data_IF_161212653951
#
_entry.id   IF_161212653951
#
_cell.length_a   1.000
_cell.length_b   1.000
_cell.length_c   1.000
_cell.angle_alpha   90.00
_cell.angle_beta   90.00
_cell.angle_gamma   90.00
#
_symmetry.space_group_name_H-M   'P 1'
#
loop_
_entity.id
_entity.type
_entity.pdbx_description
1 polymer ?
#
# COMPACT_ATOMS: atom_id res chain seq x y z
N UNK A 1 -24.68 -14.19 -3.19
CA UNK A 1 -26.31 -13.46 -3.20
C UNK A 1 -26.76 -14.70 -2.26
N UNK A 2 -26.63 -15.78 -2.42
CA UNK A 2 -27.10 -16.95 -2.05
C UNK A 2 -26.49 -17.64 -0.37
N UNK A 3 -25.87 -16.76 -0.16
CA UNK A 3 -25.54 -17.21 1.18
C UNK A 3 -26.03 -15.65 2.39
N UNK A 4 -26.04 -14.16 1.54
CA UNK A 4 -26.54 -13.41 2.36
C UNK A 4 -28.08 -13.29 2.60
N UNK A 5 -28.73 -14.14 1.64
CA UNK A 5 -30.23 -14.42 1.46
C UNK A 5 -30.50 -15.51 2.22
N UNK A 6 -29.80 -16.65 2.69
CA UNK A 6 -30.04 -17.99 3.26
C UNK A 6 -29.26 -17.33 4.77
N UNK A 7 -29.01 -16.47 5.36
CA UNK A 7 -28.25 -16.07 6.65
C UNK A 7 -29.75 -15.31 6.93
N UNK A 8 -30.24 -14.43 6.35
CA UNK A 8 -31.21 -13.08 6.17
C UNK A 8 -32.52 -13.98 6.76
N UNK A 9 -32.92 -15.00 6.03
CA UNK A 9 -34.14 -15.82 6.28
C UNK A 9 -33.84 -16.72 7.26
N UNK A 10 -32.50 -17.91 7.36
CA UNK A 10 -32.60 -18.31 8.63
C UNK A 10 -32.33 -17.62 10.14
N UNK A 11 -31.91 -16.47 10.12
CA UNK A 11 -32.41 -15.67 10.94
C UNK A 11 -33.54 -15.45 11.64
N UNK A 12 -34.56 -15.15 10.66
CA UNK A 12 -35.45 -14.52 11.03
C UNK A 12 -36.30 -15.85 11.36
N UNK A 13 -36.58 -16.89 10.41
CA UNK A 13 -36.71 -18.26 10.55
C UNK A 13 -36.84 -18.75 12.19
N UNK A 14 -35.19 -18.70 13.01
CA UNK A 14 -35.27 -19.22 13.72
C UNK A 14 -35.87 -18.70 15.08
N UNK A 15 -35.75 -17.24 14.73
CA UNK A 15 -36.73 -16.24 15.74
C UNK A 15 -38.16 -16.25 15.60
N UNK A 16 -38.84 -16.63 14.73
CA UNK A 16 -39.84 -17.12 15.00
C UNK A 16 -40.68 -18.14 15.42
N UNK A 17 -40.00 -18.91 14.82
CA UNK A 17 -39.97 -20.65 15.06
C UNK A 17 -39.87 -20.52 17.05
N UNK A 18 -38.84 -20.19 17.53
CA UNK A 18 -38.57 -19.83 18.93
C UNK A 18 -39.81 -19.01 19.45
N UNK A 19 -40.29 -18.28 18.99
CA UNK A 19 -41.37 -17.36 19.71
C UNK A 19 -42.53 -17.66 19.05
N UNK A 20 -42.83 -18.97 18.64
CA UNK A 20 -43.92 -19.79 18.05
C UNK A 20 -45.03 -18.94 17.07
N UNK A 21 -44.25 -17.62 16.67
CA UNK A 21 -45.25 -16.49 15.21
C UNK A 21 -44.72 -17.20 14.21
N UNK A 22 -46.03 -16.27 13.27
CA UNK A 22 -45.74 -16.88 11.77
C UNK A 22 -44.61 -15.96 11.07
N UNK A 23 -43.66 -16.64 10.27
CA UNK A 23 -42.82 -16.22 9.25
C UNK A 23 -43.25 -14.71 8.43
N UNK A 24 -42.76 -13.98 8.89
CA UNK A 24 -43.15 -12.48 7.67
C UNK A 24 -42.70 -12.27 6.41
N UNK A 25 -43.05 -11.60 5.78
CA UNK A 25 -42.71 -11.44 4.70
C UNK A 25 -41.59 -10.50 4.44
N UNK A 26 -40.37 -10.72 4.17
CA UNK A 26 -39.17 -10.14 4.05
C UNK A 26 -38.91 -9.02 2.77
N UNK A 27 -38.53 -7.57 3.41
CA UNK A 27 -38.12 -6.81 2.23
C UNK A 27 -36.96 -6.01 3.01
N UNK A 28 -36.10 -6.12 1.90
CA UNK A 28 -34.84 -5.27 2.26
C UNK A 28 -34.31 -4.35 1.11
N UNK A 29 -33.74 -3.13 1.86
CA UNK A 29 -32.66 -2.46 1.34
C UNK A 29 -31.72 -2.53 1.25
N UNK A 30 -30.94 -3.22 0.50
CA UNK A 30 -29.98 -3.97 0.41
C UNK A 30 -28.67 -3.52 -0.45
N UNK A 31 -28.57 -2.28 -0.99
CA UNK A 31 -27.29 -1.59 -1.57
C UNK A 31 -26.48 -2.88 -2.26
N UNK A 32 -25.45 -2.28 -1.55
CA UNK A 32 -23.85 -2.99 -2.22
C UNK A 32 -23.58 -4.69 -1.72
N UNK A 33 -24.99 -4.81 -0.95
CA UNK A 33 -24.85 -6.09 -0.48
C UNK A 33 -25.27 -7.03 -1.64
N UNK A 34 -26.45 -6.91 -2.65
CA UNK A 34 -26.67 -7.45 -4.29
C UNK A 34 -25.90 -7.01 -4.97
N UNK A 35 -25.98 -5.17 -5.33
CA UNK A 35 -25.55 -5.15 -6.78
C UNK A 35 -23.71 -4.96 -6.51
N UNK A 36 -22.93 -5.05 -5.65
CA UNK A 36 -21.64 -5.16 -5.86
C UNK A 36 -20.73 -6.43 -6.64
N UNK A 37 -21.20 -7.22 -6.63
CA UNK A 37 -20.78 -8.46 -7.42
C UNK A 37 -20.82 -8.42 -8.85
N UNK A 38 -21.56 -7.68 -9.62
CA UNK A 38 -21.99 -7.02 -11.28
C UNK A 38 -20.60 -6.97 -11.79
N UNK A 39 -19.73 -6.10 -11.08
CA UNK A 39 -18.54 -5.29 -11.86
C UNK A 39 -17.34 -5.97 -11.20
N UNK A 40 -15.79 -5.91 -11.94
CA UNK A 40 -15.07 -5.66 -11.60
C UNK A 40 -14.31 -5.09 -12.47
N UNK A 41 -13.26 -4.21 -11.66
CA UNK A 41 -12.21 -2.96 -12.39
C UNK A 41 -11.21 -4.29 -12.69
N UNK A 42 -10.68 -3.83 -13.81
CA UNK A 42 -9.30 -4.36 -14.05
C UNK A 42 -8.11 -3.21 -14.84
N UNK A 43 -7.20 -3.08 -14.32
CA UNK A 43 -6.22 -2.45 -15.38
C UNK A 43 -4.78 -3.24 -14.90
N UNK A 44 -4.08 -2.10 -16.14
CA UNK A 44 -2.39 -3.00 -15.70
C UNK A 44 -2.17 -1.52 -15.25
N UNK A 45 -0.39 -2.71 -14.66
CA UNK A 45 0.85 -1.34 -14.34
C UNK A 45 1.66 -1.12 -15.66
N UNK A 46 1.71 -0.10 -14.93
CA UNK A 46 2.33 1.00 -16.31
C UNK A 46 4.17 1.12 -15.86
N UNK A 47 4.13 0.99 -14.58
CA UNK A 47 5.57 0.87 -14.01
C UNK A 47 5.58 0.81 -12.26
N UNK A 48 6.75 0.51 -11.99
CA UNK A 48 7.31 0.76 -10.44
C UNK A 48 7.96 2.01 -9.96
N UNK A 49 8.26 2.05 -9.05
CA UNK A 49 9.27 2.80 -8.62
C UNK A 49 9.48 2.46 -6.60
N UNK A 50 11.10 2.11 -6.68
CA UNK A 50 11.07 1.45 -5.36
C UNK A 50 12.63 2.21 -5.02
N UNK A 51 12.31 2.19 -3.48
CA UNK A 51 13.32 2.98 -2.72
C UNK A 51 14.69 2.23 -2.26
N UNK A 52 15.86 2.92 -3.06
CA UNK A 52 16.70 2.20 -2.32
C UNK A 52 17.49 0.67 -2.49
N UNK A 53 16.22 -0.10 -2.93
CA UNK A 53 17.09 -1.12 -3.16
C UNK A 53 18.38 -1.55 -4.31
N UNK A 54 18.80 -1.01 -4.90
CA UNK A 54 19.78 -0.94 -5.85
C UNK A 54 20.92 -0.16 -6.09
N UNK A 55 21.18 0.26 -4.59
CA UNK A 55 22.52 1.22 -4.52
C UNK A 55 23.98 0.12 -3.91
N UNK A 56 24.86 -0.32 -4.82
CA UNK A 56 26.16 -0.74 -4.19
C UNK A 56 26.62 0.30 -2.90
N UNK A 57 26.80 -0.99 -1.58
CA UNK A 57 27.89 -0.46 -0.56
C UNK A 57 28.50 0.55 -1.16
N UNK A 58 29.96 0.52 -2.24
CA UNK A 58 30.56 1.34 -2.39
C UNK A 58 30.07 2.39 -2.36
N UNK A 59 28.81 2.73 -3.16
CA UNK A 59 28.13 3.73 -3.53
C UNK A 59 27.30 5.09 -2.63
N UNK A 60 27.26 4.02 -1.10
CA UNK A 60 26.63 4.34 -0.18
C UNK A 60 27.88 5.12 0.56
N UNK A 61 29.29 5.19 0.48
CA UNK A 61 30.26 5.56 1.27
C UNK A 61 30.16 6.65 0.84
N UNK A 62 30.29 8.22 1.84
CA UNK A 62 30.81 9.79 2.17
C UNK A 62 31.93 9.81 1.53
N UNK A 63 31.74 10.97 1.08
CA UNK A 63 33.57 11.33 0.73
C UNK A 63 33.83 11.90 1.90
N UNK A 64 35.19 12.10 2.04
CA UNK A 64 35.92 12.35 3.35
C UNK A 64 35.22 13.84 3.77
N UNK A 65 35.01 14.88 3.27
CA UNK A 65 34.72 16.37 3.10
C UNK A 65 33.47 16.21 3.26
N UNK A 66 32.49 15.29 3.39
CA UNK A 66 31.09 15.12 3.84
C UNK A 66 30.44 15.96 5.10
N UNK A 67 29.23 16.30 5.23
CA UNK A 67 28.81 16.72 6.25
C UNK A 67 28.95 15.60 7.53
N UNK A 68 29.06 15.91 8.97
CA UNK A 68 28.88 14.95 9.81
C UNK A 68 27.61 13.98 10.04
N UNK A 69 26.58 14.36 9.97
CA UNK A 69 25.22 13.69 9.95
C UNK A 69 25.40 12.95 8.78
N UNK A 70 26.50 12.61 7.51
CA UNK A 70 26.36 11.86 6.58
C UNK A 70 27.36 10.32 6.95
N UNK A 71 28.50 10.98 7.76
CA UNK A 71 29.21 10.18 8.56
C UNK A 71 27.90 9.31 9.20
N UNK A 72 27.50 9.97 10.38
CA UNK A 72 27.08 9.24 11.17
C UNK A 72 25.70 8.43 10.96
N UNK A 73 25.40 8.43 9.76
CA UNK A 73 24.11 7.78 9.09
C UNK A 73 25.00 6.62 8.62
N UNK A 74 25.90 6.93 7.80
CA UNK A 74 26.40 5.69 7.34
C UNK A 74 27.42 4.49 8.54
N UNK A 75 27.87 5.40 8.84
CA UNK A 75 28.37 4.35 10.43
C UNK A 75 27.09 3.91 10.94
N UNK A 76 25.68 4.06 11.30
CA UNK A 76 24.78 3.44 11.56
C UNK A 76 24.31 2.17 10.53
N UNK A 77 24.13 2.46 9.29
CA UNK A 77 23.93 0.82 8.35
C UNK A 77 25.11 0.55 8.13
N UNK A 78 26.45 0.74 8.65
CA UNK A 78 27.26 -0.29 8.87
C UNK A 78 27.23 -1.37 9.95
N UNK A 79 26.89 -1.01 11.30
CA UNK A 79 26.80 -1.06 12.52
C UNK A 79 25.78 -1.81 13.04
N UNK A 80 24.35 -1.77 12.04
CA UNK A 80 23.25 -2.19 12.47
C UNK A 80 23.02 -3.71 12.90
N UNK A 81 22.68 -4.21 13.33
CA UNK A 81 22.29 -5.66 13.75
C UNK A 81 21.48 -5.86 14.81
N UNK A 82 21.26 -6.90 15.32
CA UNK A 82 19.53 -7.69 16.11
C UNK A 82 19.79 -6.60 17.45
N UNK A 83 21.21 -6.30 18.16
CA UNK A 83 21.10 -5.75 19.72
C UNK A 83 20.85 -4.04 19.50
N UNK A 84 20.98 -3.52 18.82
CA UNK A 84 21.04 -2.17 18.44
C UNK A 84 19.84 -1.65 17.42
N UNK A 85 19.01 -2.54 16.73
CA UNK A 85 18.19 -2.38 15.63
C UNK A 85 16.78 -1.13 16.04
N UNK A 86 16.60 -1.33 17.64
CA UNK A 86 15.03 -0.52 18.32
C UNK A 86 16.16 0.69 18.30
N UNK A 87 17.24 1.57 18.70
CA UNK A 87 17.79 2.25 18.74
C UNK A 87 17.92 3.05 17.35
N UNK A 88 18.60 2.05 16.41
CA UNK A 88 19.44 2.38 14.92
C UNK A 88 18.46 3.22 14.10
N UNK A 89 16.96 2.69 14.35
CA UNK A 89 16.44 3.92 13.53
C UNK A 89 15.72 5.13 13.59
N UNK A 90 15.30 5.65 14.97
CA UNK A 90 15.30 6.80 15.46
C UNK A 90 16.43 7.51 15.29
N UNK A 91 17.46 6.96 15.30
CA UNK A 91 19.09 7.62 15.39
C UNK A 91 19.34 8.42 13.44
N UNK A 92 18.49 6.96 13.07
CA UNK A 92 19.02 7.75 10.88
C UNK A 92 17.83 8.64 10.81
N UNK A 93 16.84 8.58 11.64
CA UNK A 93 15.79 9.60 11.04
C UNK A 93 16.13 11.13 11.55
N UNK A 94 16.66 11.27 13.14
CA UNK A 94 17.28 12.34 13.15
C UNK A 94 18.84 12.56 12.56
N UNK A 95 19.54 11.50 11.94
CA UNK A 95 20.12 11.77 11.13
C UNK A 95 20.03 12.63 9.77
N UNK A 96 19.16 11.58 9.07
CA UNK A 96 18.46 11.99 7.65
C UNK A 96 17.29 13.69 7.85
N UNK A 97 16.95 13.73 8.86
CA UNK A 97 16.10 15.35 9.04
C UNK A 97 17.31 16.54 9.41
N UNK A 98 18.28 16.42 9.74
CA UNK A 98 19.78 17.30 9.75
C UNK A 98 20.48 17.15 8.41
N UNK A 99 20.26 16.14 7.80
CA UNK A 99 20.63 16.43 6.13
C UNK A 99 19.58 17.21 5.97
N UNK A 100 18.57 17.13 5.67
CA UNK A 100 17.49 17.95 5.17
C UNK A 100 17.50 19.47 5.56
N UNK A 101 17.72 19.69 6.99
CA UNK A 101 17.75 20.79 7.59
C UNK A 101 18.94 21.58 6.94
N UNK A 102 19.74 20.74 6.53
CA UNK A 102 21.25 21.52 6.04
C UNK A 102 20.76 22.06 4.90
N UNK A 103 20.47 20.89 4.02
CA UNK A 103 20.29 21.09 2.29
C UNK A 103 18.89 22.86 2.37
N UNK A 104 18.18 22.34 3.20
CA UNK A 104 17.20 24.07 3.00
C UNK A 104 17.84 25.13 3.51
N UNK A 105 18.99 25.00 4.21
CA UNK A 105 20.02 26.23 4.72
C UNK A 105 20.89 26.32 3.90
N UNK A 106 20.99 25.04 2.62
CA UNK A 106 21.98 25.75 1.23
C UNK A 106 23.98 25.02 2.33
N UNK A 107 23.68 24.30 3.11
CA UNK A 107 25.19 23.78 3.99
C UNK A 107 25.47 22.59 2.79
N UNK A 108 24.58 21.86 2.79
CA UNK A 108 24.49 20.65 2.00
C UNK A 108 24.07 20.32 0.68
N UNK A 109 24.93 19.83 -0.22
CA UNK A 109 24.60 19.75 -1.78
C UNK A 109 23.51 19.02 -1.82
N UNK A 110 23.13 19.08 -3.14
CA UNK A 110 22.34 18.02 -3.72
C UNK A 110 22.82 16.40 -3.86
N UNK A 111 23.88 16.56 -4.41
CA UNK A 111 24.64 15.27 -4.32
C UNK A 111 24.62 14.77 -2.75
N UNK A 112 24.89 14.98 -1.77
CA UNK A 112 25.16 14.94 -0.60
C UNK A 112 23.45 14.53 -0.07
N UNK A 113 22.84 15.46 -0.50
CA UNK A 113 21.03 14.97 -0.09
C UNK A 113 20.60 13.97 -0.41
N UNK A 114 20.93 13.45 -1.78
CA UNK A 114 20.50 12.52 -2.75
C UNK A 114 21.38 10.87 -2.12
N UNK A 115 22.72 11.02 -1.81
CA UNK A 115 23.82 10.33 -0.70
C UNK A 115 22.88 9.57 0.54
N UNK A 116 22.26 10.89 1.29
CA UNK A 116 22.17 10.44 2.60
C UNK A 116 20.59 9.79 2.31
N UNK A 117 19.94 10.24 1.50
CA UNK A 117 18.67 9.77 1.23
C UNK A 117 18.60 7.84 1.02
N UNK A 118 19.91 7.67 -0.26
CA UNK A 118 20.44 6.46 -0.28
C UNK A 118 20.82 5.48 1.06
N UNK A 119 21.62 6.53 1.44
CA UNK A 119 22.40 5.11 2.76
C UNK A 119 20.93 5.14 3.68
N UNK A 120 20.42 6.17 4.13
CA UNK A 120 18.93 6.24 4.62
C UNK A 120 17.90 5.04 4.37
N UNK A 121 17.68 5.17 3.33
CA UNK A 121 16.56 3.63 2.27
C UNK A 121 17.44 2.23 2.63
N UNK A 122 18.88 1.93 2.23
CA UNK A 122 19.63 0.88 2.73
C UNK A 122 19.71 0.69 3.82
N UNK A 123 19.71 1.79 5.31
CA UNK A 123 19.90 1.32 6.12
C UNK A 123 18.42 0.55 6.73
N UNK A 124 17.27 1.42 6.35
CA UNK A 124 16.00 0.87 6.53
C UNK A 124 15.50 -0.77 6.08
N UNK A 125 16.41 -0.76 4.65
CA UNK A 125 16.41 -2.18 4.02
C UNK A 125 17.02 -3.09 5.16
N UNK A 126 18.28 -3.13 5.95
CA UNK A 126 18.61 -3.56 6.99
C UNK A 126 18.10 -3.71 8.02
N UNK A 127 17.26 -2.94 8.87
CA UNK A 127 16.60 -2.84 9.83
C UNK A 127 15.35 -3.91 9.55
N UNK A 128 14.83 -3.46 8.46
CA UNK A 128 13.44 -4.77 7.97
C UNK A 128 13.97 -5.95 7.89
N UNK A 129 14.72 -6.54 7.50
CA UNK A 129 15.29 -7.48 7.24
C UNK A 129 15.91 -8.45 8.07
N UNK A 130 16.57 -7.51 9.53
CA UNK A 130 16.81 -7.89 11.17
C UNK A 130 15.29 -8.46 11.55
N UNK A 131 14.35 -7.19 11.85
CA UNK A 131 13.01 -7.33 12.16
C UNK A 131 12.35 -8.19 11.71
N UNK A 132 12.74 -8.98 10.56
CA UNK A 132 11.96 -10.55 10.07
C UNK A 132 12.37 -11.68 11.23
N UNK A 133 13.86 -11.48 11.55
CA UNK A 133 14.16 -12.57 12.66
C UNK A 133 13.74 -12.34 13.85
N UNK A 134 12.71 -11.19 14.19
CA UNK A 134 12.85 -11.06 15.32
C UNK A 134 11.50 -11.91 16.31
N UNK A 135 11.13 -12.52 17.57
CA UNK A 135 9.84 -12.44 18.12
C UNK A 135 8.76 -12.09 18.13
N UNK A 136 9.29 -10.79 18.27
CA UNK A 136 8.50 -9.55 18.67
C UNK A 136 9.34 -8.20 17.68
N UNK A 137 7.83 -7.57 16.79
CA UNK A 137 8.97 -6.39 15.93
C UNK A 137 7.71 -5.52 16.46
N UNK A 138 8.73 -3.87 17.29
CA UNK A 138 7.86 -2.81 17.84
C UNK A 138 7.12 -1.97 17.01
N UNK A 139 6.15 -1.46 17.64
CA UNK A 139 4.91 -0.36 16.34
C UNK A 139 5.75 0.58 15.42
N UNK A 140 7.02 0.90 15.70
CA UNK A 140 7.77 1.68 15.21
C UNK A 140 8.48 1.22 14.11
N UNK A 141 8.78 0.15 14.26
CA UNK A 141 9.13 -0.89 13.13
C UNK A 141 8.43 -1.07 12.24
N UNK A 142 6.97 -1.67 12.99
CA UNK A 142 6.13 -1.89 11.49
C UNK A 142 5.63 -0.91 10.29
N UNK A 143 6.02 0.57 10.85
CA UNK A 143 5.65 1.16 9.80
C UNK A 143 6.89 1.02 8.89
N UNK A 144 7.90 0.31 8.67
CA UNK A 144 8.68 0.09 7.45
C UNK A 144 8.35 -0.45 6.78
N UNK A 145 7.42 -1.20 6.45
CA UNK A 145 6.95 -2.18 5.71
C UNK A 145 6.17 -1.43 5.01
N UNK A 146 5.33 -0.08 5.02
CA UNK A 146 4.75 0.72 4.35
C UNK A 146 5.91 2.02 4.01
N UNK A 147 7.20 2.36 4.72
CA UNK A 147 8.11 3.14 3.89
C UNK A 147 8.77 2.54 2.78
N UNK A 148 9.07 0.94 2.96
CA UNK A 148 9.55 0.42 2.00
C UNK A 148 9.16 -0.15 0.76
N UNK A 149 7.82 -0.03 0.84
CA UNK A 149 6.78 -0.29 0.02
C UNK A 149 6.97 0.04 -1.76
N UNK A 150 6.89 -0.65 -2.33
CA UNK A 150 6.96 -0.18 -3.73
C UNK A 150 5.69 0.76 -4.17
N UNK A 151 5.97 1.23 -4.96
CA UNK A 151 4.87 2.09 -5.70
C UNK A 151 4.33 1.52 -7.29
N UNK A 152 3.66 1.18 -7.48
CA UNK A 152 2.83 0.54 -8.25
C UNK A 152 2.05 1.46 -9.47
N UNK A 153 2.49 2.19 -10.09
CA UNK A 153 1.62 2.74 -11.10
C UNK A 153 0.45 2.24 -12.00
N UNK A 154 -0.43 2.91 -11.74
CA UNK A 154 -1.48 1.84 -12.37
C UNK A 154 -2.58 2.54 -13.59
N UNK A 155 -2.99 1.98 -14.50
CA UNK A 155 -3.37 2.53 -15.63
C UNK A 155 -4.95 2.75 -15.28
N UNK A 156 -5.55 3.72 -14.19
CA UNK A 156 -6.71 4.07 -14.06
C UNK A 156 -6.64 5.24 -13.12
N UNK A 157 -7.79 5.79 -13.32
CA UNK A 157 -8.44 7.09 -12.24
C UNK A 157 -9.33 6.35 -11.21
N UNK A 158 -8.72 6.63 -9.47
CA UNK A 158 -9.22 6.02 -8.60
C UNK A 158 -10.72 6.94 -8.44
N UNK A 159 -10.72 8.27 -9.04
CA UNK A 159 -12.09 9.13 -8.85
C UNK A 159 -12.97 9.29 -9.79
N UNK A 160 -12.61 8.62 -11.03
CA UNK A 160 -13.88 7.50 -11.90
C UNK A 160 -13.90 6.70 -11.21
N UNK A 161 -13.14 5.89 -11.41
CA UNK A 161 -13.39 4.32 -11.24
C UNK A 161 -13.81 3.46 -9.64
N UNK A 162 -13.33 4.21 -8.60
CA UNK A 162 -13.55 3.69 -6.97
C UNK A 162 -13.67 5.10 -5.99
N UNK A 163 -14.44 5.70 -6.37
CA UNK A 163 -14.44 7.09 -5.39
C UNK A 163 -14.91 6.55 -4.42
N UNK A 164 -15.41 5.63 -4.25
CA UNK A 164 -15.62 5.47 -2.01
C UNK A 164 -14.62 5.37 -1.78
N UNK A 165 -13.57 4.34 -2.60
CA UNK A 165 -12.12 4.34 -1.62
C UNK A 165 -11.39 5.88 -1.22
N UNK A 166 -11.68 6.93 -1.91
CA UNK A 166 -11.34 8.08 -1.49
C UNK A 166 -12.21 8.81 -0.39
N UNK A 167 -13.81 8.87 -0.71
CA UNK A 167 -14.50 9.60 -0.42
C UNK A 167 -15.00 8.85 1.07
N UNK A 168 -15.08 7.66 1.29
CA UNK A 168 -15.95 7.28 2.33
C UNK A 168 -14.42 5.98 2.65
N UNK A 169 -13.21 6.06 2.71
CA UNK A 169 -12.49 5.08 2.84
C UNK A 169 -13.22 3.49 2.51
N UNK A 170 -13.98 3.30 2.01
CA UNK A 170 -14.36 2.00 1.38
C UNK A 170 -13.51 1.13 1.41
N UNK A 171 -13.18 -0.29 1.35
CA UNK A 171 -11.79 -1.22 1.34
C UNK A 171 -12.67 -2.00 0.07
N UNK A 172 -12.18 -2.60 -1.05
CA UNK A 172 -12.35 -2.61 -1.86
C UNK A 172 -11.58 -4.61 -2.18
N UNK A 173 -11.72 -5.67 -2.09
CA UNK A 173 -10.82 -6.27 -2.39
C UNK A 173 -10.02 -6.39 -3.63
N UNK A 174 -8.85 -6.30 -3.70
CA UNK A 174 -7.53 -5.99 -4.55
C UNK A 174 -6.38 -7.11 -4.52
N UNK A 175 -6.40 -7.94 -5.72
CA UNK A 175 -5.71 -9.04 -5.91
C UNK A 175 -5.08 -8.59 -7.35
N UNK A 176 -3.72 -9.32 -8.13
CA UNK A 176 -3.39 -9.54 -9.42
C UNK A 176 -4.28 -10.99 -10.05
N UNK A 177 -4.69 -11.19 -10.91
CA UNK A 177 -5.26 -11.80 -11.95
C UNK A 177 -4.30 -12.27 -13.14
N UNK A 178 -3.41 -12.06 -12.65
CA UNK A 178 -1.56 -12.50 -13.76
C UNK A 178 -0.72 -13.55 -12.58
N UNK A 179 -0.26 -14.20 -12.92
CA UNK A 179 1.04 -15.42 -12.70
C UNK A 179 0.78 -16.03 -11.14
N UNK A 180 -1.10 -15.98 -11.49
CA UNK A 180 -1.39 -16.84 -9.86
C UNK A 180 -0.94 -17.98 -9.49
N UNK A 181 -0.49 -18.80 -10.27
CA UNK A 181 0.87 -19.78 -10.15
C UNK A 181 2.21 -19.52 -9.26
N UNK A 182 2.30 -18.21 -9.35
CA UNK A 182 3.87 -17.87 -8.64
C UNK A 182 3.13 -17.10 -6.70
N UNK A 183 4.68 -17.09 -6.69
CA UNK A 183 4.14 -15.84 -5.16
C UNK A 183 4.58 -14.93 -4.88
N UNK A 184 3.79 -14.26 -4.73
CA UNK A 184 4.10 -12.46 -4.84
C UNK A 184 5.09 -12.45 -3.75
N UNK A 185 6.24 -11.28 -3.97
CA UNK A 185 7.63 -11.46 -3.09
C UNK A 185 7.50 -9.63 -2.92
N UNK A 186 7.08 -8.49 -3.29
CA UNK A 186 6.70 -7.52 -3.47
C UNK A 186 5.58 -6.65 -2.43
N UNK A 187 6.33 -6.00 -1.67
CA UNK A 187 5.24 -5.03 -0.56
C UNK A 187 4.79 -4.01 -1.27
N UNK A 188 3.40 -3.58 -1.54
CA UNK A 188 3.20 -2.58 -2.53
C UNK A 188 2.05 -1.81 -2.11
N UNK A 189 2.10 -0.76 -2.67
CA UNK A 189 0.98 0.44 -2.58
C UNK A 189 0.65 0.83 -3.97
N UNK A 190 -0.47 0.90 -4.56
CA UNK A 190 -1.09 1.21 -6.01
C UNK A 190 -1.44 2.96 -6.09
N UNK A 191 -0.50 3.68 -6.77
CA UNK A 191 -1.14 4.74 -7.78
C UNK A 191 -1.95 4.63 -8.84
N UNK A 192 -2.85 5.77 -8.87
CA UNK A 192 -3.43 5.76 -9.97
C UNK A 192 -2.32 6.85 -10.97
N UNK A 193 -3.12 7.71 -12.11
CA UNK A 193 -2.20 7.83 -13.16
C UNK A 193 -2.84 9.71 -13.05
N UNK A 194 -3.37 9.59 -11.96
CA UNK A 194 -3.98 11.56 -11.97
C UNK A 194 -2.59 11.87 -11.49
N UNK A 195 -3.01 13.03 -10.60
CA UNK A 195 -1.64 14.37 -10.00
C UNK A 195 -2.16 14.48 -8.84
N UNK A 196 -3.43 13.84 -8.37
CA UNK A 196 -3.68 13.70 -7.15
C UNK A 196 -3.00 12.80 -5.81
N UNK A 197 -2.29 13.14 -5.00
CA UNK A 197 -1.48 12.52 -4.33
C UNK A 197 -2.78 11.89 -3.53
N UNK A 198 -4.15 12.04 -3.44
CA UNK A 198 -5.16 10.70 -3.15
C UNK A 198 -5.80 9.78 -4.14
N UNK A 199 -5.18 10.40 -4.90
CA UNK A 199 -4.95 8.81 -6.23
C UNK A 199 -3.94 7.90 -5.69
N UNK A 200 -4.95 7.09 -5.17
CA UNK A 200 -3.79 5.75 -4.21
C UNK A 200 -4.94 4.64 -3.44
N UNK A 201 -4.52 3.65 -3.95
CA UNK A 201 -4.92 2.77 -2.67
C UNK A 201 -4.06 1.90 -2.18
N UNK A 202 -3.67 2.80 -0.68
CA UNK A 202 -2.91 1.43 0.57
C UNK A 202 -3.40 1.70 1.36
N UNK A 203 -4.46 0.96 1.39
CA UNK A 203 -5.22 0.38 2.81
C UNK A 203 -6.20 -0.97 2.03
N UNK A 204 -5.82 -2.19 2.31
CA UNK A 204 -6.04 -3.35 1.81
C UNK A 204 -6.49 -4.22 2.81
N UNK A 205 -7.53 -4.96 2.94
CA UNK A 205 -8.28 -5.80 3.41
C UNK A 205 -7.66 -6.96 3.85
N UNK A 206 -7.53 -7.51 4.84
CA UNK A 206 -7.03 -8.60 5.59
C UNK A 206 -7.77 -9.28 6.63
N UNK A 207 -7.58 -10.42 6.78
CA UNK A 207 -8.63 -11.18 8.00
C UNK A 207 -9.17 -10.38 9.32
N UNK A 208 -7.93 -9.66 9.57
CA UNK A 208 -8.08 -9.51 10.90
C UNK A 208 -8.17 -7.88 11.30
N UNK A 209 -7.80 -7.07 10.23
CA UNK A 209 -7.40 -5.58 10.45
C UNK A 209 -7.32 -5.25 8.93
N UNK A 210 -6.58 -3.74 9.04
CA UNK A 210 -6.80 -3.51 7.76
C UNK A 210 -5.01 -3.20 6.97
N UNK A 211 -4.65 -4.08 6.20
CA UNK A 211 -3.15 -3.85 5.75
C UNK A 211 -2.73 -2.16 5.04
N UNK A 212 -1.47 -2.11 5.21
CA UNK A 212 -1.29 -1.17 4.40
C UNK A 212 -0.32 -1.01 3.32
N UNK A 213 -0.33 -2.23 2.75
CA UNK A 213 0.36 -2.96 1.84
C UNK A 213 -0.49 -3.97 1.06
N UNK A 214 -0.01 -4.47 -0.01
CA UNK A 214 -0.18 -5.62 -1.19
C UNK A 214 0.50 -6.52 -1.69
N UNK A 215 1.03 -7.94 -1.35
CA UNK A 215 1.77 -8.49 -1.62
C UNK A 215 1.28 -8.43 -2.82
N UNK A 216 2.53 -8.35 -3.99
CA UNK A 216 2.64 -8.15 -5.52
C UNK A 216 3.38 -9.29 -6.42
N UNK A 217 3.64 -9.35 -7.55
CA UNK A 217 4.88 -9.43 -7.63
C UNK A 217 5.76 -8.93 -8.37
N UNK A 218 7.06 -9.46 -8.20
CA UNK A 218 8.07 -8.22 -9.33
C UNK A 218 7.81 -8.14 -10.88
N UNK A 219 7.72 -6.47 -10.34
CA UNK A 219 7.43 -6.05 -11.98
C UNK A 219 8.63 -5.94 -13.21
N UNK A 220 8.70 -6.90 -14.20
CA UNK A 220 9.95 -7.05 -15.25
C UNK A 220 9.28 -6.11 -16.13
N UNK A 221 8.32 -5.45 -16.64
CA UNK A 221 8.15 -4.43 -17.77
C UNK A 221 6.90 -5.95 -18.79
N UNK A 222 7.06 -6.65 -18.30
CA UNK A 222 5.40 -7.74 -19.15
C UNK A 222 4.18 -6.90 -18.62
N UNK A 223 2.73 -7.04 -19.33
CA UNK A 223 1.57 -7.00 -19.00
C UNK A 223 1.57 -7.85 -17.78
N UNK A 224 0.80 -6.99 -16.71
CA UNK A 224 0.53 -7.30 -15.35
C UNK A 224 -0.54 -6.85 -14.73
N UNK A 225 -1.62 -7.43 -15.20
CA UNK A 225 -2.60 -6.84 -14.21
C UNK A 225 -3.46 -7.31 -13.02
N UNK A 226 -4.03 -5.93 -12.88
CA UNK A 226 -4.74 -6.52 -11.30
C UNK A 226 -6.52 -6.29 -11.51
N UNK A 227 -6.94 -6.75 -10.86
CA UNK A 227 -8.43 -6.29 -10.27
C UNK A 227 -9.08 -6.19 -9.14
N UNK A 228 -9.54 -5.24 -8.97
CA UNK A 228 -11.00 -4.33 -8.02
C UNK A 228 -11.90 -4.81 -8.09
N UNK A 229 -12.77 -6.03 -7.11
CA UNK A 229 -13.54 -6.80 -7.16
C UNK A 229 -14.82 -6.04 -6.17
N UNK A 230 -15.82 -6.21 -6.44
CA UNK A 230 -16.96 -5.52 -5.74
C UNK A 230 -17.65 -4.41 -5.50
N UNK A 231 -17.11 -3.62 -6.69
CA UNK A 231 -17.38 -2.26 -7.16
C UNK A 231 -18.59 -2.16 -7.92
N UNK A 232 -19.35 -3.02 -8.22
CA UNK A 232 -20.71 -2.88 -8.72
C UNK A 232 -21.73 -1.85 -8.07
N UNK A 233 -21.60 -1.46 -7.28
CA UNK A 233 -22.36 -0.49 -6.46
C UNK A 233 -21.96 0.57 -6.34
N UNK A 234 -22.29 1.74 -6.82
CA UNK A 234 -21.97 3.38 -6.53
C UNK A 234 -20.66 3.54 -7.43
N UNK A 235 -20.01 3.05 -7.48
CA UNK A 235 -18.99 3.43 -8.24
C UNK A 235 -18.72 4.33 -9.84
N UNK A 236 -19.64 3.62 -10.46
CA UNK A 236 -19.72 4.00 -12.20
C UNK A 236 -20.58 5.41 -11.59
N UNK A 237 -21.36 5.67 -11.40
CA UNK A 237 -22.71 6.66 -11.12
C UNK A 237 -22.22 7.60 -10.51
N UNK A 238 -21.02 7.47 -9.49
CA UNK A 238 -20.28 8.57 -8.56
C UNK A 238 -19.31 9.08 -9.09
N UNK A 239 -18.41 8.32 -9.73
CA UNK A 239 -17.39 8.70 -10.40
C UNK A 239 -17.23 9.94 -11.33
N UNK A 240 -15.85 10.58 -11.06
CA UNK A 240 -15.98 11.52 -11.76
C UNK A 240 -14.55 12.22 -12.51
N UNK A 241 -14.97 12.43 -13.65
CA UNK A 241 -13.49 12.94 -14.61
C UNK A 241 -12.64 13.84 -14.08
N UNK A 242 -11.72 13.33 -13.23
CA UNK A 242 -10.61 14.30 -12.20
C UNK A 242 -9.36 14.30 -13.38
N UNK A 243 -9.30 15.42 -13.14
CA UNK A 243 -8.12 15.71 -14.19
C UNK A 243 -8.23 15.30 -15.40
N UNK A 244 -9.35 15.32 -16.02
CA UNK A 244 -9.83 14.92 -17.40
C UNK A 244 -9.22 13.24 -17.96
N UNK A 245 -9.24 12.59 -17.13
CA UNK A 245 -9.09 10.87 -17.11
C UNK A 245 -10.26 10.92 -17.40
N UNK A 246 -10.86 9.56 -18.59
CA UNK A 246 -12.21 9.27 -18.51
C UNK A 246 -12.47 8.08 -18.30
N UNK A 247 -13.73 7.37 -18.01
CA UNK A 247 -14.01 5.85 -17.76
C UNK A 247 -13.54 4.98 -18.55
N UNK A 248 -12.72 3.93 -17.74
CA UNK A 248 -12.23 2.70 -18.50
C UNK A 248 -13.24 1.81 -19.46
N UNK A 249 -12.86 1.02 -20.17
CA UNK A 249 -13.67 0.40 -21.06
C UNK A 249 -14.87 -0.36 -20.41
N UNK A 250 -16.16 -0.59 -20.12
CA UNK A 250 -16.64 -1.32 -20.76
C UNK A 250 -17.28 -2.79 -21.07
N UNK A 251 -17.30 -3.90 -21.06
CA UNK A 251 -17.31 -5.16 -21.46
C UNK A 251 -18.35 -5.64 -21.15
#
# INVERSE_FOLDING_TARGET
LEEYARDVVYTIQTVCDEASVAHPNIISESGRAISAFHSVLIFGVLGVSQQGENTSEAELAPPEDAEQSLHDLYQSYKGVNQRNVLESYPDAQTSIDTVMTLFNTGYVSLEQRCLAENIYFALCHRIWQITGTLDYVPEELEKLDKLLSDNYFCNFSLFQSCPDSWAIKQLFPVMPIHQLDSRPTRHAVLSDITCDSDGKIDQFIDRRDVRRTIMLHEYDGSPYYLGVFLIGAYQEILGDLHNLFGDTNAV
#
